data_IF_335378225064
#
_entry.id   IF_335378225064
#
_cell.length_a   1.000
_cell.length_b   1.000
_cell.length_c   1.000
_cell.angle_alpha   90.00
_cell.angle_beta   90.00
_cell.angle_gamma   90.00
#
_symmetry.space_group_name_H-M   'P 1'
#
loop_
_entity.id
_entity.type
_entity.pdbx_description
1 polymer ?
#
# COMPACT_ATOMS: atom_id res chain seq x y z
N UNK A 1 23.09 26.21 1.08
CA UNK A 1 22.11 25.31 0.22
C UNK A 1 22.63 23.68 1.08
N UNK A 2 21.61 23.05 1.55
CA UNK A 2 21.30 21.89 2.02
C UNK A 2 21.31 20.72 0.71
N UNK A 3 22.71 20.10 0.90
CA UNK A 3 22.62 18.30 0.48
C UNK A 3 21.09 17.81 0.26
N UNK A 4 20.32 17.45 -0.81
CA UNK A 4 19.21 16.69 -0.72
C UNK A 4 19.77 15.22 -1.25
N UNK A 5 19.61 14.41 -0.25
CA UNK A 5 20.21 13.02 -0.18
C UNK A 5 19.64 12.13 -1.01
N UNK A 6 19.81 12.35 -1.82
CA UNK A 6 19.53 11.12 -3.12
C UNK A 6 19.17 9.72 -2.28
N UNK A 7 17.98 9.51 -1.79
CA UNK A 7 17.40 8.02 -1.57
C UNK A 7 17.89 6.87 -2.46
N UNK A 8 19.40 6.87 -2.49
CA UNK A 8 19.45 5.71 -3.13
C UNK A 8 19.24 4.22 -3.10
N UNK A 9 17.61 3.82 -3.97
CA UNK A 9 17.08 2.59 -3.42
C UNK A 9 18.20 1.89 -4.52
N UNK A 10 19.10 1.33 -3.44
CA UNK A 10 20.44 -0.14 -4.05
C UNK A 10 19.99 -0.91 -4.33
N UNK A 11 19.82 -1.78 -5.96
CA UNK A 11 19.14 -2.55 -6.33
C UNK A 11 17.89 -3.33 -5.94
N UNK A 12 17.01 -3.68 -6.79
CA UNK A 12 16.10 -3.96 -6.52
C UNK A 12 15.95 -5.48 -4.93
N UNK A 13 16.58 -5.16 -4.22
CA UNK A 13 16.21 -6.09 -2.17
C UNK A 13 14.94 -5.74 -2.52
N UNK A 14 14.14 -6.68 -2.63
CA UNK A 14 12.76 -6.72 -2.44
C UNK A 14 12.08 -6.90 -1.11
N UNK A 15 11.66 -5.92 -0.62
CA UNK A 15 11.05 -6.01 0.71
C UNK A 15 10.29 -7.22 0.57
N UNK A 16 9.35 -8.23 1.59
CA UNK A 16 8.50 -8.35 1.22
C UNK A 16 7.48 -7.94 2.07
N UNK A 17 5.76 -8.07 1.39
CA UNK A 17 4.51 -7.22 1.63
C UNK A 17 4.11 -8.84 1.97
N UNK A 18 3.28 -8.73 2.63
CA UNK A 18 2.23 -10.12 3.12
C UNK A 18 1.03 -9.48 3.58
N UNK A 19 0.08 -9.88 3.68
CA UNK A 19 -1.19 -10.10 4.80
C UNK A 19 -1.70 -11.57 5.14
N UNK A 20 -2.21 -11.50 6.76
CA UNK A 20 -3.47 -12.79 6.95
C UNK A 20 -4.16 -12.14 7.65
N UNK A 21 -5.98 -12.01 7.44
CA UNK A 21 -6.81 -12.02 7.69
C UNK A 21 -7.18 -11.94 9.18
N UNK A 22 -6.36 -12.64 10.14
CA UNK A 22 -6.34 -12.23 11.85
C UNK A 22 -5.34 -11.71 11.89
N UNK A 23 -4.13 -11.49 11.45
CA UNK A 23 -2.57 -10.67 11.68
C UNK A 23 -2.55 -9.18 11.41
N UNK A 24 -3.25 -9.21 10.01
CA UNK A 24 -2.93 -7.94 9.25
C UNK A 24 -2.09 -7.86 8.33
N UNK A 25 -1.82 -6.82 8.07
CA UNK A 25 -0.54 -6.41 7.53
C UNK A 25 1.10 -6.80 7.53
N UNK A 26 1.96 -7.15 7.39
CA UNK A 26 3.30 -7.12 7.85
C UNK A 26 4.08 -6.86 6.76
N UNK A 27 5.20 -6.31 7.09
CA UNK A 27 6.20 -6.02 5.86
C UNK A 27 7.36 -6.89 6.59
N UNK A 28 8.54 -6.98 5.55
CA UNK A 28 10.00 -7.55 5.92
C UNK A 28 10.57 -6.86 5.19
N UNK A 29 11.81 -6.44 5.40
CA UNK A 29 13.35 -6.27 4.91
C UNK A 29 13.75 -7.34 4.69
N UNK A 30 14.54 -7.01 3.03
CA UNK A 30 15.03 -8.48 2.61
C UNK A 30 16.22 -9.42 3.67
N UNK A 31 16.48 -8.64 4.50
CA UNK A 31 17.44 -8.84 5.39
C UNK A 31 16.54 -10.11 6.61
N UNK A 32 15.26 -9.91 6.30
CA UNK A 32 13.87 -10.98 7.15
C UNK A 32 13.59 -9.72 8.43
N UNK A 33 14.12 -8.69 8.36
CA UNK A 33 13.89 -7.73 9.99
C UNK A 33 12.82 -7.14 9.61
N UNK A 34 12.05 -7.34 10.49
CA UNK A 34 10.35 -6.38 10.44
C UNK A 34 11.04 -4.85 9.85
N UNK A 35 9.55 -4.42 8.72
CA UNK A 35 9.92 -3.30 8.38
C UNK A 35 8.41 -2.52 9.03
N UNK A 36 8.18 -1.18 7.92
CA UNK A 36 6.97 -0.37 7.84
C UNK A 36 6.74 0.39 6.65
N UNK A 37 5.63 1.02 7.07
CA UNK A 37 5.36 2.05 5.45
C UNK A 37 5.21 3.29 6.52
N UNK A 38 5.82 4.16 5.14
CA UNK A 38 5.79 5.57 4.73
C UNK A 38 5.05 6.30 3.98
N UNK A 39 4.48 7.24 4.27
CA UNK A 39 3.84 8.08 3.14
C UNK A 39 4.60 9.21 3.16
N UNK A 40 4.83 9.24 1.72
CA UNK A 40 6.17 10.39 0.99
C UNK A 40 5.44 11.27 0.22
N UNK A 41 5.52 12.74 0.40
CA UNK A 41 4.67 13.67 -0.36
C UNK A 41 5.77 13.69 -1.60
N UNK A 42 4.82 14.60 -2.60
CA UNK A 42 5.77 15.16 -3.45
C UNK A 42 7.04 15.79 -3.85
N UNK A 43 7.78 15.81 -2.75
CA UNK A 43 9.14 16.90 -2.16
C UNK A 43 10.33 16.05 -1.90
N UNK A 44 9.65 14.58 -1.96
CA UNK A 44 9.97 13.05 -0.76
C UNK A 44 10.42 13.27 0.63
N UNK A 45 9.79 14.05 1.13
CA UNK A 45 9.23 14.43 2.48
C UNK A 45 8.07 12.98 3.12
N UNK A 46 8.90 12.68 4.19
CA UNK A 46 8.01 11.33 4.86
C UNK A 46 7.14 12.40 5.40
N UNK A 47 5.91 12.10 5.55
CA UNK A 47 4.91 13.16 6.18
C UNK A 47 4.53 11.96 7.45
N UNK A 48 3.98 10.80 7.59
CA UNK A 48 3.95 10.33 8.02
C UNK A 48 4.35 8.68 8.08
N UNK A 49 4.98 7.90 9.04
CA UNK A 49 5.30 6.69 9.15
C UNK A 49 4.92 5.55 10.57
N UNK A 50 5.27 4.42 10.26
CA UNK A 50 4.98 3.65 11.37
C UNK A 50 3.87 2.53 11.19
N UNK A 51 3.51 1.98 12.46
CA UNK A 51 2.38 1.49 12.49
C UNK A 51 0.90 1.77 12.42
N UNK A 52 0.91 3.04 12.88
CA UNK A 52 -0.38 3.45 12.35
C UNK A 52 -0.68 3.63 10.98
N UNK A 53 0.44 3.95 9.84
CA UNK A 53 0.13 4.24 8.61
C UNK A 53 -0.54 2.39 7.64
N UNK A 54 0.57 1.46 8.64
CA UNK A 54 0.54 0.09 7.89
C UNK A 54 -1.22 -0.09 8.31
N UNK A 55 -1.23 0.02 9.32
CA UNK A 55 -3.11 -0.09 9.86
C UNK A 55 -3.82 0.68 9.04
N UNK A 56 -3.99 1.76 8.69
CA UNK A 56 -4.39 2.73 7.91
C UNK A 56 -4.74 1.92 6.49
N UNK A 57 -3.56 1.71 5.96
CA UNK A 57 -4.14 1.24 4.74
C UNK A 57 -4.42 0.01 4.66
N UNK A 58 -4.49 -1.38 5.56
CA UNK A 58 -5.16 -2.73 5.78
C UNK A 58 -6.30 -2.23 5.98
N UNK A 59 -6.69 -1.04 6.64
CA UNK A 59 -8.28 -1.06 7.33
C UNK A 59 -9.25 -0.45 5.46
N UNK A 60 -8.33 0.51 4.91
CA UNK A 60 -8.99 0.86 3.73
C UNK A 60 -9.07 -0.47 2.74
N UNK A 61 -7.86 -0.96 2.88
CA UNK A 61 -7.85 -1.81 1.71
C UNK A 61 -8.89 -2.70 1.71
N UNK A 62 -9.24 -3.32 3.12
CA UNK A 62 -10.23 -4.46 3.22
C UNK A 62 -11.78 -3.55 3.29
N UNK A 63 -12.08 -1.97 3.97
CA UNK A 63 -13.07 -1.64 3.80
C UNK A 63 -13.72 -1.42 1.98
N UNK A 64 -12.40 -1.14 1.43
CA UNK A 64 -12.53 -0.68 0.11
C UNK A 64 -13.48 -2.27 -0.71
N UNK A 65 -12.59 -3.47 -0.14
CA UNK A 65 -12.56 -4.96 -1.27
C UNK A 65 -14.55 -4.65 -0.04
N UNK A 66 -14.60 -4.62 1.12
CA UNK A 66 -15.94 -4.90 1.83
C UNK A 66 -17.21 -4.79 0.94
N UNK A 67 -16.95 -3.54 0.46
CA UNK A 67 -17.67 -2.64 0.52
C UNK A 67 -17.78 -2.80 -1.61
N UNK A 68 -17.00 -3.17 -2.31
CA UNK A 68 -16.99 -3.69 -3.62
C UNK A 68 -17.89 -5.05 -3.50
N UNK A 69 -17.62 -5.74 -2.62
CA UNK A 69 -18.69 -7.63 -2.42
C UNK A 69 -20.28 -6.94 -2.02
N UNK A 70 -20.21 -5.63 -1.26
CA UNK A 70 -22.00 -5.76 -0.48
C UNK A 70 -22.33 -4.50 -1.47
N UNK A 71 -22.13 -4.22 -2.64
CA UNK A 71 -22.79 -3.47 -3.67
C UNK A 71 -22.87 -2.03 -3.09
N UNK A 72 -22.44 -1.70 -2.40
CA UNK A 72 -22.63 -0.16 -2.38
C UNK A 72 -21.90 0.61 -2.99
N UNK A 73 -21.49 0.65 -4.93
CA UNK A 73 -21.87 1.20 -5.56
C UNK A 73 -20.12 1.79 -6.17
N UNK A 74 -19.37 1.37 -6.22
CA UNK A 74 -18.03 1.93 -6.85
C UNK A 74 -17.54 0.49 -7.72
N UNK A 75 -18.38 -0.04 -8.92
CA UNK A 75 -18.00 -1.00 -9.63
C UNK A 75 -18.87 -0.12 -11.04
N UNK A 76 -17.45 0.29 -11.61
CA UNK A 76 -18.06 0.32 -13.15
C UNK A 76 -17.92 -0.65 -14.07
N UNK A 77 -19.17 -0.90 -14.20
CA UNK A 77 -18.90 -2.79 -15.18
C UNK A 77 -19.29 -1.94 -16.76
N UNK A 78 -18.73 -2.39 -17.43
CA UNK A 78 -18.76 -1.75 -18.75
C UNK A 78 -19.14 -2.62 -19.60
N UNK A 79 -20.32 -3.07 -20.11
CA UNK A 79 -20.48 -4.34 -21.16
C UNK A 79 -20.60 -3.57 -23.20
N UNK A 80 -20.37 -3.88 -23.76
CA UNK A 80 -20.51 -3.41 -25.04
C UNK A 80 -21.58 -4.73 -25.37
N UNK A 81 -22.73 -3.62 -26.17
CA UNK A 81 -23.94 -5.10 -27.08
C UNK A 81 -22.31 -5.94 -28.17
N UNK A 82 -23.26 -7.17 -27.91
CA UNK A 82 -22.40 -7.99 -29.02
C UNK A 82 -23.42 -7.77 -30.36
N UNK A 83 -22.44 -7.02 -31.46
CA UNK A 83 -23.17 -7.05 -33.21
C UNK A 83 -23.95 -8.21 -33.08
N UNK A 84 -24.99 -8.44 -33.92
CA UNK A 84 -25.52 -9.60 -34.35
C UNK A 84 -24.63 -10.63 -34.96
#
# INVERSE_FOLDING_TARGET
MARTDDVQVIAPITSTISALSFQGLSITTPDGEPATLAVIDMQGRIIDSGPSVMRAVWDVAIRSYRNFLIGSGHLRVLSKPASA
#
